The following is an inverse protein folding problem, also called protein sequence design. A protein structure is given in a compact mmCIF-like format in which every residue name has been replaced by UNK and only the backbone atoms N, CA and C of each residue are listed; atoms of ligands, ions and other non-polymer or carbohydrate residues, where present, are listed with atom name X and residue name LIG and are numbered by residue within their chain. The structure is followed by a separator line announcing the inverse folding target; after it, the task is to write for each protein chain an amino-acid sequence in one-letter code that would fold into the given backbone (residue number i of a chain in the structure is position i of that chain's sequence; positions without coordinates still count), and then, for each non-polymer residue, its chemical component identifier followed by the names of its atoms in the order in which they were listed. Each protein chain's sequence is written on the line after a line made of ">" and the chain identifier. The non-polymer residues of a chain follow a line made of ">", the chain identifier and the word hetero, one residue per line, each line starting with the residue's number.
data_IF_410611070259
#
_entry.id   IF_410611070259
#
_cell.length_a   1.000
_cell.length_b   1.000
_cell.length_c   1.000
_cell.angle_alpha   90.00
_cell.angle_beta   90.00
_cell.angle_gamma   90.00
#
_symmetry.space_group_name_H-M   'P 1'
#
loop_
_entity.id
_entity.type
_entity.pdbx_description
1 polymer ?
#
# COMPACT_ATOMS: atom_id res chain seq x y z
N UNK A 1 -12.19 35.84 -24.90
CA UNK A 1 -11.02 35.38 -24.48
C UNK A 1 -10.41 34.58 -23.19
N UNK A 2 -9.90 33.19 -23.50
CA UNK A 2 -9.94 32.67 -22.61
C UNK A 2 -8.38 32.65 -21.71
N UNK A 3 -8.45 32.60 -20.25
CA UNK A 3 -7.49 33.42 -19.61
C UNK A 3 -6.51 31.97 -18.81
N UNK A 4 -5.10 31.65 -19.56
CA UNK A 4 -4.70 30.69 -19.12
C UNK A 4 -3.14 31.27 -18.58
N UNK A 5 -3.39 30.74 -17.14
CA UNK A 5 -2.15 31.82 -16.54
C UNK A 5 -1.63 33.53 -16.63
N UNK A 6 -3.10 33.64 -16.72
CA UNK A 6 -2.70 35.67 -16.30
C UNK A 6 -2.74 35.81 -17.82
N UNK A 7 -2.39 34.75 -18.73
CA UNK A 7 -2.35 35.75 -20.25
C UNK A 7 -3.90 34.66 -21.02
N UNK A 8 -3.79 36.16 -21.16
CA UNK A 8 -5.20 35.78 -22.72
C UNK A 8 -4.82 34.68 -23.72
N UNK A 9 -5.57 34.30 -24.23
CA UNK A 9 -5.54 33.15 -25.10
C UNK A 9 -6.86 33.13 -26.14
N UNK A 10 -6.64 33.10 -27.38
CA UNK A 10 -7.37 32.29 -28.32
C UNK A 10 -7.58 30.92 -29.07
N UNK A 11 -6.43 30.57 -28.09
CA UNK A 11 -6.01 28.47 -28.37
C UNK A 11 -6.95 27.87 -27.46
N UNK A 12 -8.03 27.13 -28.07
CA UNK A 12 -8.48 25.76 -27.77
C UNK A 12 -7.97 24.88 -27.52
N UNK A 13 -7.06 23.69 -26.74
CA UNK A 13 -7.24 22.49 -26.96
C UNK A 13 -7.94 21.32 -26.83
N UNK A 14 -8.29 20.34 -27.53
CA UNK A 14 -8.86 19.16 -27.49
C UNK A 14 -8.42 18.06 -27.65
N UNK A 15 -9.67 17.27 -27.33
CA UNK A 15 -8.72 15.59 -27.67
C UNK A 15 -10.00 15.15 -28.57
N UNK A 16 -9.81 14.17 -29.21
CA UNK A 16 -10.85 13.75 -29.87
C UNK A 16 -10.81 12.12 -29.18
N UNK A 17 -12.19 12.22 -28.90
CA UNK A 17 -12.12 10.66 -28.17
C UNK A 17 -12.96 9.33 -29.03
N UNK A 18 -12.35 8.36 -28.58
CA UNK A 18 -12.79 7.12 -29.49
C UNK A 18 -14.35 6.82 -29.08
N UNK A 19 -14.96 7.54 -27.92
CA UNK A 19 -15.93 7.09 -27.30
C UNK A 19 -16.06 8.37 -26.99
N UNK A 20 -18.13 8.40 -27.08
CA UNK A 20 -18.89 9.33 -26.32
C UNK A 20 -18.32 10.32 -25.01
N UNK A 21 -18.27 11.11 -24.48
CA UNK A 21 -17.73 11.95 -23.44
C UNK A 21 -18.55 11.32 -22.13
N UNK A 22 -20.13 11.69 -22.57
CA UNK A 22 -21.09 11.27 -21.68
C UNK A 22 -20.54 9.64 -20.78
N UNK A 23 -20.34 8.63 -21.49
CA UNK A 23 -19.60 7.15 -21.69
C UNK A 23 -18.14 7.32 -21.13
N UNK A 24 -17.23 7.83 -21.50
CA UNK A 24 -15.97 8.10 -20.41
C UNK A 24 -16.00 9.07 -19.52
N UNK A 25 -16.70 9.13 -19.06
CA UNK A 25 -17.22 10.10 -17.75
C UNK A 25 -17.74 9.43 -16.68
N UNK A 26 -18.39 8.31 -17.34
CA UNK A 26 -19.19 6.79 -16.50
C UNK A 26 -18.06 5.80 -16.19
N UNK A 27 -16.89 6.10 -16.68
CA UNK A 27 -15.68 5.10 -16.41
C UNK A 27 -14.91 5.33 -15.82
N UNK A 28 -13.74 4.32 -14.87
CA UNK A 28 -12.93 5.05 -13.86
C UNK A 28 -11.81 4.43 -14.41
N UNK A 29 -10.42 4.35 -14.87
CA UNK A 29 -10.03 3.78 -15.15
C UNK A 29 -8.69 3.71 -13.69
N UNK A 30 -8.08 2.20 -13.12
CA UNK A 30 -7.45 2.05 -12.06
C UNK A 30 -6.16 1.34 -12.51
N UNK A 31 -5.11 1.80 -12.31
CA UNK A 31 -3.72 1.41 -12.47
C UNK A 31 -3.47 0.83 -11.33
N UNK A 32 -3.25 -0.85 -11.67
CA UNK A 32 -3.23 -2.01 -10.60
C UNK A 32 -1.50 -2.56 -10.78
N UNK A 33 -0.88 -2.62 -10.00
CA UNK A 33 0.56 -2.82 -9.83
C UNK A 33 -0.12 -4.57 -9.21
N UNK A 34 0.49 -5.92 -9.96
CA UNK A 34 0.09 -7.36 -9.60
C UNK A 34 1.50 -7.58 -9.78
N UNK A 35 1.53 -8.36 -8.52
CA UNK A 35 2.71 -8.91 -7.66
C UNK A 35 2.56 -10.59 -7.96
N UNK A 36 3.05 -11.18 -8.67
CA UNK A 36 2.65 -12.59 -8.96
C UNK A 36 3.82 -13.06 -7.57
N UNK A 37 3.09 -14.22 -7.33
CA UNK A 37 3.53 -15.44 -6.08
C UNK A 37 5.05 -16.06 -6.53
N UNK A 38 4.70 -16.35 -7.73
CA UNK A 38 6.22 -17.06 -8.03
C UNK A 38 7.37 -16.27 -8.64
N UNK A 39 7.12 -15.06 -9.36
CA UNK A 39 8.17 -14.45 -10.38
C UNK A 39 8.22 -13.09 -9.43
N UNK A 40 9.47 -12.82 -9.05
CA UNK A 40 10.06 -11.58 -8.68
C UNK A 40 9.60 -10.91 -9.68
N UNK A 41 8.15 -10.27 -10.23
CA UNK A 41 8.17 -9.16 -11.11
C UNK A 41 6.98 -8.89 -10.71
N UNK A 42 6.62 -7.41 -10.94
CA UNK A 42 5.45 -6.62 -10.79
C UNK A 42 5.23 -6.14 -11.90
N UNK A 43 3.94 -6.30 -12.54
CA UNK A 43 3.36 -5.60 -13.49
C UNK A 43 2.20 -4.92 -13.50
N UNK A 44 2.28 -3.67 -14.62
CA UNK A 44 1.52 -2.62 -14.05
C UNK A 44 0.18 -3.14 -15.16
N UNK A 45 -1.76 -3.29 -14.70
CA UNK A 45 -2.34 -3.54 -15.38
C UNK A 45 -3.52 -2.49 -15.47
N UNK A 46 -3.74 -1.76 -16.85
CA UNK A 46 -4.34 -1.09 -16.65
C UNK A 46 -6.08 -1.35 -17.00
N UNK A 47 -7.10 -0.83 -15.71
CA UNK A 47 -8.22 -1.74 -15.73
C UNK A 47 -8.92 -0.63 -15.77
N UNK A 48 -10.14 -0.20 -16.83
CA UNK A 48 -10.94 0.65 -17.18
C UNK A 48 -12.76 -0.49 -16.91
N UNK A 49 -13.65 0.03 -16.26
CA UNK A 49 -14.58 -0.27 -15.62
C UNK A 49 -15.71 1.07 -15.21
N UNK A 50 -16.65 0.71 -15.40
CA UNK A 50 -18.10 1.82 -15.04
C UNK A 50 -17.59 2.19 -13.86
N UNK A 51 -18.23 3.02 -13.31
CA UNK A 51 -17.45 3.61 -11.79
C UNK A 51 -18.57 3.28 -10.65
N UNK A 52 -19.68 2.99 -10.61
CA UNK A 52 -20.33 1.77 -9.74
C UNK A 52 -19.93 0.42 -9.94
N UNK A 53 -18.84 0.05 -10.68
CA UNK A 53 -18.81 -1.58 -10.48
C UNK A 53 -17.98 -1.43 -9.17
N UNK A 54 -17.66 -2.92 -8.58
CA UNK A 54 -16.79 -3.42 -7.42
C UNK A 54 -15.64 -3.67 -7.65
N UNK A 55 -14.31 -3.58 -6.43
CA UNK A 55 -13.36 -4.50 -6.24
C UNK A 55 -13.38 -6.09 -6.85
N UNK A 56 -14.27 -6.44 -6.43
CA UNK A 56 -14.30 -7.64 -7.60
C UNK A 56 -14.52 -8.03 -9.03
N UNK A 57 -15.32 -7.12 -9.30
CA UNK A 57 -14.86 -6.89 -10.48
C UNK A 57 -13.66 -6.17 -11.02
N UNK A 58 -13.19 -5.91 -10.53
CA UNK A 58 -11.51 -5.48 -10.70
C UNK A 58 -10.70 -6.60 -10.73
N UNK A 59 -10.69 -7.31 -9.51
CA UNK A 59 -10.23 -8.65 -9.49
C UNK A 59 -9.99 -9.47 -10.34
N UNK A 60 -11.72 -9.99 -11.02
CA UNK A 60 -12.00 -11.05 -11.90
C UNK A 60 -11.78 -10.18 -13.71
N UNK A 61 -11.33 -8.88 -13.70
CA UNK A 61 -10.80 -8.71 -14.97
C UNK A 61 -9.81 -9.00 -14.84
N UNK A 62 -8.90 -8.44 -13.94
CA UNK A 62 -7.52 -8.56 -13.43
C UNK A 62 -7.18 -10.25 -13.77
N UNK A 63 -7.85 -11.10 -13.81
CA UNK A 63 -7.53 -12.23 -13.35
C UNK A 63 -7.84 -12.86 -14.63
N UNK A 64 -8.72 -12.43 -15.70
CA UNK A 64 -8.73 -12.89 -17.41
C UNK A 64 -6.92 -12.24 -18.10
N UNK A 65 -6.04 -11.44 -17.29
CA UNK A 65 -4.77 -10.53 -17.76
C UNK A 65 -3.99 -11.45 -17.11
N UNK A 66 -4.23 -12.18 -16.11
CA UNK A 66 -2.69 -12.63 -15.22
C UNK A 66 -2.69 -14.48 -15.30
N UNK A 67 -1.25 -14.31 -15.37
CA UNK A 67 -1.43 -15.66 -15.01
C UNK A 67 -1.39 -16.25 -13.63
N UNK A 68 -2.39 -16.88 -12.59
CA UNK A 68 -2.38 -17.35 -11.57
C UNK A 68 -1.43 -18.73 -11.35
N UNK A 69 -0.64 -18.49 -10.20
CA UNK A 69 -0.37 -19.99 -9.59
C UNK A 69 -1.41 -21.13 -9.35
N UNK A 70 -2.24 -21.35 -9.68
CA UNK A 70 -3.63 -22.26 -9.64
C UNK A 70 -5.19 -21.40 -9.92
N UNK A 71 -5.44 -22.21 -10.44
CA UNK A 71 -7.22 -21.87 -11.16
C UNK A 71 -7.86 -20.97 -10.02
N UNK A 72 -7.57 -21.58 -8.75
CA UNK A 72 -8.59 -21.18 -7.56
C UNK A 72 -8.13 -20.18 -6.46
N UNK A 73 -6.90 -19.16 -7.40
CA UNK A 73 -6.10 -18.76 -6.71
C UNK A 73 -7.12 -17.33 -6.22
N UNK A 74 -7.26 -16.69 -5.11
CA UNK A 74 -7.90 -15.67 -4.58
C UNK A 74 -6.79 -14.67 -4.55
N UNK A 75 -7.48 -13.67 -5.35
CA UNK A 75 -6.39 -12.16 -5.05
C UNK A 75 -7.50 -11.15 -4.05
N UNK A 76 -6.33 -10.12 -3.59
CA UNK A 76 -6.80 -8.94 -3.05
C UNK A 76 -5.96 -7.63 -3.43
N UNK A 77 -6.73 -6.92 -3.15
CA UNK A 77 -6.62 -5.69 -3.90
C UNK A 77 -6.41 -4.85 -2.80
N UNK A 78 -4.73 -3.84 -2.73
CA UNK A 78 -4.68 -3.10 -1.43
C UNK A 78 -4.11 -1.79 -1.90
N UNK A 79 -4.14 -0.84 -0.95
CA UNK A 79 -3.55 0.05 -0.98
C UNK A 79 -2.74 0.46 -0.21
N UNK A 80 -1.38 0.68 -0.72
CA UNK A 80 0.06 1.15 -0.89
C UNK A 80 0.67 2.30 -0.64
N UNK A 81 1.16 2.87 0.67
CA UNK A 81 1.40 4.74 0.52
C UNK A 81 2.44 4.15 1.51
N UNK A 82 4.11 5.05 1.11
CA UNK A 82 4.91 4.98 1.89
C UNK A 82 5.40 3.58 2.68
N UNK A 83 5.73 2.85 2.02
CA UNK A 83 5.37 1.63 2.05
C UNK A 83 5.06 1.05 3.33
N UNK A 84 4.04 1.47 3.29
CA UNK A 84 2.85 0.55 4.44
C UNK A 84 1.35 0.21 3.44
N UNK A 85 1.23 -0.71 4.31
CA UNK A 85 -0.33 -1.39 3.70
C UNK A 85 -1.41 -0.61 4.42
N UNK A 86 -2.05 0.45 3.84
CA UNK A 86 -3.17 1.50 4.43
C UNK A 86 -4.60 0.72 4.53
N UNK A 87 -5.08 -0.15 3.48
CA UNK A 87 -6.54 -0.67 3.56
C UNK A 87 -6.31 -1.75 2.85
N UNK A 88 -6.80 -2.99 2.92
CA UNK A 88 -7.17 -3.92 1.97
C UNK A 88 -8.89 -3.52 1.93
N UNK A 89 -9.20 -3.87 0.37
CA UNK A 89 -10.84 -3.72 0.12
C UNK A 89 -11.34 -4.86 -0.10
N UNK A 90 -12.31 -4.69 0.35
CA UNK A 90 -13.70 -5.58 0.32
C UNK A 90 -13.70 -5.86 -0.75
N UNK A 91 -14.38 -6.97 -1.00
CA UNK A 91 -14.94 -7.33 -2.77
C UNK A 91 -16.08 -6.13 -3.07
N UNK A 92 -16.95 -5.73 -2.20
CA UNK A 92 -18.30 -5.23 -2.25
C UNK A 92 -17.83 -3.70 -2.79
N UNK A 93 -16.79 -3.08 -2.22
CA UNK A 93 -16.53 -1.46 -2.68
C UNK A 93 -16.67 -1.43 -3.70
N UNK A 94 -16.80 0.30 -3.96
CA UNK A 94 -17.44 0.55 -5.19
C UNK A 94 -15.84 1.32 -5.41
N UNK A 95 -15.47 1.36 -7.17
CA UNK A 95 -14.17 1.69 -7.73
C UNK A 95 -14.57 3.36 -7.53
N UNK A 96 -15.61 3.83 -7.79
CA UNK A 96 -15.43 5.32 -7.59
C UNK A 96 -15.17 5.97 -6.30
N UNK A 97 -15.17 5.28 -5.01
CA UNK A 97 -14.58 5.38 -3.90
C UNK A 97 -12.59 5.52 -3.94
N UNK A 98 -12.39 4.92 -4.62
CA UNK A 98 -10.61 4.28 -4.75
C UNK A 98 -10.10 5.64 -5.26
N UNK A 99 -9.05 6.25 -4.38
CA UNK A 99 -8.23 7.39 -4.77
C UNK A 99 -7.22 6.42 -5.55
N UNK A 100 -7.13 6.67 -6.64
CA UNK A 100 -5.98 6.14 -7.63
C UNK A 100 -4.76 7.48 -8.15
N UNK A 101 -5.24 8.48 -7.31
CA UNK A 101 -4.07 9.56 -7.71
C UNK A 101 -2.41 9.76 -6.99
N UNK A 102 -2.80 9.02 -6.16
CA UNK A 102 -1.73 8.88 -5.04
C UNK A 102 -1.03 7.97 -3.96
N UNK A 103 -1.85 6.70 -4.71
CA UNK A 103 -1.45 5.17 -3.93
C UNK A 103 -0.99 4.85 -4.70
N UNK A 104 -0.08 3.51 -4.29
CA UNK A 104 -0.07 2.31 -4.97
C UNK A 104 -1.27 1.38 -5.17
N UNK A 105 -1.87 0.98 -6.00
CA UNK A 105 -3.06 0.28 -6.22
C UNK A 105 -2.34 -1.34 -6.03
N UNK A 106 -1.70 -2.42 -4.83
CA UNK A 106 -1.30 -3.29 -5.54
C UNK A 106 -2.38 -4.35 -5.37
N UNK A 107 -2.47 -5.38 -6.19
CA UNK A 107 -3.11 -6.89 -6.13
C UNK A 107 -2.27 -7.94 -5.89
N UNK A 108 -2.54 -8.89 -5.39
CA UNK A 108 -1.89 -10.00 -5.04
C UNK A 108 -2.85 -11.49 -4.69
N UNK A 109 -1.87 -12.38 -5.19
CA UNK A 109 -2.55 -14.15 -4.36
C UNK A 109 -2.63 -14.21 -3.03
N UNK A 110 -3.77 -13.96 -2.42
CA UNK A 110 -3.72 -14.86 -1.33
C UNK A 110 -3.37 -16.22 -0.69
N UNK A 111 -2.03 -16.36 0.30
CA UNK A 111 -1.81 -17.41 0.06
C UNK A 111 -2.27 -18.33 0.71
N UNK A 112 -2.44 -19.55 0.40
CA UNK A 112 -3.78 -20.96 1.60
C UNK A 112 -3.04 -20.53 2.90
N UNK A 113 -1.69 -20.59 3.60
CA UNK A 113 -1.62 -20.38 4.94
C UNK A 113 -2.49 -18.82 5.53
N UNK A 114 -2.98 -17.98 4.52
CA UNK A 114 -3.99 -17.08 5.28
C UNK A 114 -5.17 -17.62 5.25
N UNK A 115 -5.60 -18.53 4.41
CA UNK A 115 -6.54 -19.31 4.34
C UNK A 115 -7.58 -19.69 5.53
N UNK A 116 -7.02 -20.38 6.31
CA UNK A 116 -6.63 -21.60 7.22
C UNK A 116 -6.15 -21.08 8.81
N UNK A 117 -6.05 -19.79 9.08
CA UNK A 117 -5.86 -19.51 10.60
C UNK A 117 -6.85 -20.14 11.37
N UNK A 118 -5.69 -20.40 12.03
CA UNK A 118 -6.22 -20.99 13.54
C UNK A 118 -7.19 -19.36 14.49
N UNK A 119 -7.89 -20.22 15.54
CA UNK A 119 -8.17 -18.87 16.89
C UNK A 119 -7.22 -17.73 17.42
N UNK A 120 -6.20 -18.38 17.23
CA UNK A 120 -4.85 -17.74 17.97
C UNK A 120 -4.06 -17.55 17.24
N UNK A 121 -4.55 -18.08 15.75
CA UNK A 121 -2.84 -17.29 14.61
C UNK A 121 -3.56 -15.41 14.14
N UNK A 122 -2.61 -14.55 13.65
CA UNK A 122 -2.74 -13.60 13.25
C UNK A 122 -1.82 -13.61 12.16
N UNK A 123 -2.85 -12.60 11.36
CA UNK A 123 -2.25 -12.03 10.17
C UNK A 123 -1.53 -10.68 10.38
N UNK A 124 -0.38 -10.31 9.87
CA UNK A 124 0.00 -9.32 10.91
C UNK A 124 1.23 -8.72 9.39
N UNK A 125 0.91 -7.76 9.94
CA UNK A 125 2.04 -6.47 8.57
C UNK A 125 3.36 -6.40 9.21
N UNK A 126 4.16 -6.84 8.21
CA UNK A 126 5.76 -6.67 8.02
C UNK A 126 6.39 -5.39 7.30
N UNK A 127 7.12 -4.38 7.65
CA UNK A 127 7.74 -3.52 6.77
C UNK A 127 9.12 -3.39 6.77
N UNK A 128 9.85 -3.19 6.06
CA UNK A 128 10.95 -2.57 6.36
C UNK A 128 11.32 -1.20 6.63
N UNK A 129 12.60 -1.13 7.59
CA UNK A 129 12.43 0.34 8.24
C UNK A 129 14.27 0.54 8.15
N UNK A 130 14.65 1.98 8.05
CA UNK A 130 16.07 2.19 8.53
C UNK A 130 15.54 3.69 9.83
N UNK A 131 16.31 3.15 10.92
CA UNK A 131 16.66 4.31 11.88
C UNK A 131 17.44 5.56 11.32
N UNK A 132 16.55 6.64 11.06
CA UNK A 132 17.02 7.62 11.31
C UNK A 132 17.80 8.26 12.71
N UNK A 133 18.96 8.73 12.51
CA UNK A 133 19.81 9.23 13.70
C UNK A 133 20.00 10.67 13.71
N UNK A 134 18.85 11.55 12.99
CA UNK A 134 19.40 12.97 13.18
C UNK A 134 18.97 13.00 14.96
N UNK A 135 19.75 14.13 15.00
CA UNK A 135 20.16 14.43 16.87
C UNK A 135 18.27 15.34 17.17
N UNK A 136 18.03 14.63 18.07
CA UNK A 136 16.45 14.73 18.80
C UNK A 136 15.35 14.40 18.50
N UNK A 137 15.19 13.38 17.40
CA UNK A 137 14.08 12.36 16.69
C UNK A 137 14.73 10.89 16.63
N UNK A 138 14.29 9.83 17.07
CA UNK A 138 14.27 8.57 16.56
C UNK A 138 13.09 9.20 15.54
N UNK A 139 13.38 8.99 13.89
CA UNK A 139 12.20 8.40 13.61
C UNK A 139 12.26 7.74 12.35
N UNK A 140 11.23 6.44 12.36
CA UNK A 140 11.46 4.99 11.45
C UNK A 140 10.90 5.60 10.05
N UNK A 141 11.90 5.18 9.37
CA UNK A 141 11.60 5.62 7.62
C UNK A 141 11.62 4.03 7.00
N UNK A 142 10.46 3.88 6.78
CA UNK A 142 9.77 2.54 5.79
C UNK A 142 10.25 2.59 4.40
N UNK A 143 10.76 1.99 4.05
CA UNK A 143 11.01 1.43 2.67
C UNK A 143 10.94 -0.01 2.24
N UNK A 144 11.35 -0.06 0.97
CA UNK A 144 11.10 -1.31 -0.21
C UNK A 144 9.35 -2.06 0.21
N UNK A 145 9.32 -2.97 -0.04
CA UNK A 145 8.03 -3.56 -0.46
C UNK A 145 7.01 -4.16 0.81
N UNK A 146 6.00 -3.68 1.64
CA UNK A 146 5.56 -4.33 2.44
C UNK A 146 4.65 -5.51 2.06
N UNK A 147 4.79 -6.05 3.50
CA UNK A 147 4.12 -7.79 3.08
C UNK A 147 3.25 -8.17 4.52
N UNK A 148 2.50 -9.07 3.92
CA UNK A 148 1.79 -10.32 5.10
C UNK A 148 2.48 -11.29 5.41
N UNK A 149 2.36 -11.56 7.17
CA UNK A 149 2.59 -12.51 7.22
C UNK A 149 1.73 -13.51 8.67
N UNK A 150 1.76 -14.68 8.15
CA UNK A 150 0.69 -15.18 9.43
C UNK A 150 1.52 -15.90 10.70
N UNK A 151 1.08 -15.33 12.03
CA UNK A 151 2.41 -15.63 13.00
C UNK A 151 1.41 -16.71 13.60
N UNK A 152 2.06 -17.69 14.31
CA UNK A 152 1.46 -18.96 14.73
C UNK A 152 1.05 -18.83 16.73
N UNK A 153 0.56 -18.98 17.37
CA UNK A 153 0.79 -18.99 18.73
C UNK A 153 1.56 -19.69 19.51
N UNK A 154 2.67 -19.26 20.12
CA UNK A 154 3.45 -19.75 20.73
C UNK A 154 4.73 -20.12 19.62
N UNK A 155 4.76 -19.21 18.47
CA UNK A 155 5.68 -19.19 17.74
C UNK A 155 7.11 -18.68 17.93
N UNK A 156 8.39 -18.26 18.05
CA UNK A 156 9.11 -17.99 18.50
C UNK A 156 9.66 -17.03 17.45
N UNK A 157 10.34 -16.15 17.46
CA UNK A 157 11.32 -15.12 16.72
C UNK A 157 12.12 -16.11 15.82
N UNK A 158 12.96 -17.01 16.12
CA UNK A 158 13.57 -17.76 15.51
C UNK A 158 13.35 -18.40 14.51
N UNK A 159 12.05 -18.58 15.17
CA UNK A 159 10.83 -19.43 13.87
C UNK A 159 10.66 -18.65 12.76
N UNK A 160 10.03 -17.53 13.10
CA UNK A 160 9.39 -16.57 12.09
C UNK A 160 10.98 -15.81 11.49
N UNK A 161 11.80 -15.46 11.74
CA UNK A 161 13.14 -14.76 11.33
C UNK A 161 13.37 -15.84 10.02
N UNK A 162 13.61 -17.31 10.29
CA UNK A 162 13.38 -18.84 9.30
C UNK A 162 12.29 -18.61 8.22
N UNK A 163 11.69 -18.00 8.75
CA UNK A 163 10.21 -17.91 7.56
C UNK A 163 10.25 -16.61 6.66
N UNK A 164 10.60 -15.50 7.35
CA UNK A 164 10.95 -14.07 6.42
C UNK A 164 11.96 -14.26 5.75
N UNK A 165 13.21 -14.90 6.43
CA UNK A 165 14.62 -14.68 5.31
C UNK A 165 14.19 -15.87 3.91
N UNK A 166 13.31 -16.90 4.41
CA UNK A 166 12.86 -17.97 2.94
C UNK A 166 12.18 -17.03 2.27
N UNK A 167 11.09 -16.52 2.95
CA UNK A 167 10.06 -15.73 1.62
C UNK A 167 10.72 -14.41 0.85
N UNK A 168 11.61 -13.71 1.84
CA UNK A 168 12.67 -12.70 1.21
C UNK A 168 13.63 -12.96 0.35
N UNK A 169 14.28 -14.22 0.23
CA UNK A 169 15.14 -14.97 -0.40
C UNK A 169 16.48 -14.28 -0.08
N UNK A 170 16.59 -13.94 1.33
CA UNK A 170 17.88 -13.28 1.85
C UNK A 170 19.17 -14.29 2.16
N UNK A 171 20.58 -13.75 1.36
CA UNK A 171 21.48 -14.59 2.15
C UNK A 171 21.40 -14.83 3.77
N UNK A 172 22.11 -15.77 4.09
CA UNK A 172 22.64 -15.82 5.70
C UNK A 172 22.93 -14.43 6.43
N UNK A 173 24.25 -14.28 5.40
CA UNK A 173 25.50 -13.12 6.00
C UNK A 173 24.96 -12.14 5.97
N UNK A 174 23.45 -11.54 5.04
CA UNK A 174 22.93 -10.24 4.67
C UNK A 174 21.70 -10.48 6.36
N UNK A 175 21.40 -11.61 6.53
CA UNK A 175 19.40 -11.35 7.18
C UNK A 175 20.14 -11.27 8.77
N UNK A 176 21.42 -11.96 8.96
CA UNK A 176 21.79 -12.30 10.38
C UNK A 176 22.38 -10.63 11.03
N UNK A 177 22.25 -9.49 9.94
CA UNK A 177 22.79 -8.12 10.20
C UNK A 177 21.62 -7.37 10.74
N UNK A 178 20.06 -7.94 10.36
CA UNK A 178 19.07 -7.33 10.65
C UNK A 178 18.85 -7.40 11.70
N UNK A 179 17.68 -6.05 12.45
CA UNK A 179 16.76 -6.32 13.65
C UNK A 179 15.40 -6.12 13.34
N UNK A 180 15.30 -7.38 13.80
CA UNK A 180 13.56 -7.60 14.00
C UNK A 180 13.04 -6.35 15.44
N UNK A 181 11.84 -6.04 15.46
CA UNK A 181 11.69 -4.85 16.47
C UNK A 181 9.91 -4.99 15.83
N UNK A 182 9.21 -5.20 16.97
CA UNK A 182 7.84 -4.38 17.24
C UNK A 182 7.43 -3.12 17.06
N UNK A 183 7.01 -2.65 16.70
CA UNK A 183 6.43 -1.07 16.45
C UNK A 183 4.89 -0.83 16.98
N UNK A 184 5.08 0.01 17.91
CA UNK A 184 3.87 0.81 17.93
C UNK A 184 3.77 2.16 18.26
N UNK A 185 3.03 2.54 17.50
CA UNK A 185 3.08 4.15 17.19
C UNK A 185 4.22 5.06 17.05
N UNK A 186 4.79 4.02 16.14
CA UNK A 186 6.48 4.91 15.26
C UNK A 186 7.48 4.12 16.04
N UNK A 187 7.53 3.84 17.55
CA UNK A 187 8.28 3.39 18.48
C UNK A 187 9.09 1.93 18.20
N UNK A 188 10.05 1.49 17.78
CA UNK A 188 10.73 0.37 17.93
C UNK A 188 10.82 -0.50 19.39
N UNK A 189 10.60 -1.83 19.41
CA UNK A 189 10.57 -2.60 20.15
C UNK A 189 11.69 -3.55 20.01
N UNK A 190 12.96 -3.95 20.42
CA UNK A 190 13.32 -4.49 19.23
C UNK A 190 13.48 -6.44 20.25
N UNK A 191 13.01 -6.94 19.29
CA UNK A 191 12.27 -9.05 19.75
C UNK A 191 13.74 -9.77 19.99
N UNK A 192 13.96 -10.58 20.76
CA UNK A 192 14.69 -11.08 21.53
C UNK A 192 14.51 -12.68 20.24
N UNK A 193 15.71 -13.81 20.37
CA UNK A 193 15.33 -14.98 19.47
C UNK A 193 13.74 -15.71 20.46
N UNK A 194 14.01 -15.65 21.73
CA UNK A 194 13.12 -16.55 22.68
C UNK A 194 12.15 -15.74 22.64
N UNK A 195 11.32 -14.30 22.32
CA UNK A 195 10.11 -13.90 22.29
C UNK A 195 9.37 -14.82 21.84
N UNK A 196 7.98 -14.85 22.52
CA UNK A 196 6.57 -15.15 21.42
C UNK A 196 6.42 -13.87 20.51
N UNK A 197 5.92 -13.82 19.19
CA UNK A 197 5.54 -13.01 18.38
C UNK A 197 4.93 -12.45 18.48
N UNK A 198 3.74 -13.21 18.60
CA UNK A 198 2.34 -13.40 18.68
C UNK A 198 1.69 -12.95 20.14
N UNK A 199 2.51 -12.80 20.99
CA UNK A 199 1.83 -12.31 22.41
C UNK A 199 1.90 -10.88 22.51
N UNK A 200 2.44 -10.10 21.33
CA UNK A 200 2.62 -8.75 21.01
C UNK A 200 1.77 -8.22 20.02
N UNK A 201 1.30 -9.18 19.78
CA UNK A 201 -0.30 -8.52 18.70
C UNK A 201 -1.58 -8.94 19.50
N UNK A 202 -1.95 -8.22 20.12
CA UNK A 202 -3.26 -8.37 21.03
C UNK A 202 -4.83 -7.88 20.70
N UNK A 203 -4.40 -7.36 19.65
CA UNK A 203 -5.64 -6.51 19.32
C UNK A 203 -6.23 -7.35 18.15
N UNK A 204 -7.32 -8.05 18.20
CA UNK A 204 -8.17 -8.38 17.59
C UNK A 204 -8.76 -7.49 16.46
N UNK A 205 -9.14 -6.63 16.13
CA UNK A 205 -9.75 -5.52 15.58
C UNK A 205 -9.15 -4.43 14.04
N UNK A 206 -8.55 -5.57 13.22
CA UNK A 206 -8.66 -5.32 11.87
C UNK A 206 -9.51 -4.06 10.82
N UNK A 207 -8.85 -2.86 10.63
CA UNK A 207 -8.90 -1.66 10.01
C UNK A 207 -8.86 -0.65 11.03
N UNK A 208 -9.00 -0.07 12.51
CA UNK A 208 -8.64 1.28 12.92
C UNK A 208 -7.65 1.54 13.75
N UNK A 209 -5.92 1.07 13.64
CA UNK A 209 -5.30 1.38 14.57
C UNK A 209 -3.64 0.62 13.61
N UNK A 210 -3.44 1.21 12.57
CA UNK A 210 -2.21 0.81 11.62
C UNK A 210 -1.06 0.88 12.72
N UNK A 211 -0.98 1.04 13.56
CA UNK A 211 0.27 1.45 14.51
C UNK A 211 1.40 0.13 15.02
N UNK A 212 0.91 -0.87 14.94
CA UNK A 212 1.75 -2.09 14.82
C UNK A 212 1.79 -2.51 13.67
N UNK A 213 2.87 -3.03 13.48
CA UNK A 213 3.84 -4.04 12.59
C UNK A 213 4.84 -4.46 12.91
N UNK A 214 5.43 -5.41 12.79
CA UNK A 214 6.69 -6.38 12.29
C UNK A 214 7.80 -5.69 11.54
N UNK A 215 8.68 -4.92 12.38
CA UNK A 215 9.75 -3.97 11.25
C UNK A 215 11.07 -4.87 11.34
N UNK A 216 11.51 -4.46 10.48
CA UNK A 216 12.92 -4.99 9.23
C UNK A 216 13.82 -4.39 9.83
N UNK A 217 14.69 -4.39 10.49
CA UNK A 217 16.01 -3.25 10.34
C UNK A 217 16.74 -3.36 9.90
N UNK A 218 17.17 -2.68 8.70
CA UNK A 218 18.40 -3.11 7.60
C UNK A 218 18.75 -1.78 6.96
N UNK A 219 20.11 -1.55 5.76
CA UNK A 219 19.73 -1.01 4.93
C UNK A 219 19.65 -0.93 3.67
N UNK A 220 18.89 0.28 3.41
CA UNK A 220 17.95 -0.23 1.84
C UNK A 220 19.40 -0.46 1.14
N UNK A 221 19.36 -1.62 0.48
CA UNK A 221 20.54 -1.89 -0.56
C UNK A 221 20.06 -2.13 -1.95
N UNK A 222 18.72 -1.71 -2.29
CA UNK A 222 18.31 -1.48 -3.65
C UNK A 222 19.26 -0.78 -4.43
N UNK A 223 19.47 -1.23 -5.81
CA UNK A 223 19.87 -0.22 -6.59
C UNK A 223 18.26 0.79 -6.49
N UNK A 224 18.83 2.18 -6.55
CA UNK A 224 17.36 3.07 -6.36
C UNK A 224 17.04 3.24 -7.81
N UNK A 225 16.12 1.94 -8.21
CA UNK A 225 14.96 1.91 -9.40
C UNK A 225 14.44 3.17 -9.67
N UNK A 226 14.15 3.78 -10.51
CA UNK A 226 13.64 4.82 -10.95
C UNK A 226 11.78 4.49 -10.25
N UNK A 227 11.55 4.01 -9.40
CA UNK A 227 10.27 4.57 -8.45
C UNK A 227 10.25 6.09 -7.92
N UNK A 228 11.32 6.47 -7.79
CA UNK A 228 11.97 7.88 -7.63
C UNK A 228 11.09 9.38 -8.50
N UNK A 229 10.66 8.95 -9.54
CA UNK A 229 10.44 10.15 -10.33
C UNK A 229 9.23 10.58 -9.86
N UNK A 230 7.99 9.10 -9.40
CA UNK A 230 6.79 9.92 -8.87
C UNK A 230 7.13 10.13 -7.35
N UNK A 231 7.92 9.61 -6.56
CA UNK A 231 8.39 9.88 -4.80
C UNK A 231 9.17 11.18 -5.00
N UNK A 232 9.95 11.97 -5.92
CA UNK A 232 10.62 13.08 -5.84
C UNK A 232 9.29 14.06 -5.92
N UNK A 233 8.72 14.30 -6.83
CA UNK A 233 7.99 15.53 -7.51
C UNK A 233 7.18 15.60 -6.36
N UNK A 234 6.63 14.59 -5.21
CA UNK A 234 5.28 14.36 -3.92
C UNK A 234 6.24 15.12 -2.89
N UNK A 235 7.60 14.78 -2.77
CA UNK A 235 7.87 15.36 -1.60
C UNK A 235 8.79 17.06 -1.56
N UNK A 236 8.68 17.08 -3.22
CA UNK A 236 8.88 18.96 -3.48
C UNK A 236 7.19 19.53 -3.50
N UNK A 237 6.33 18.82 -3.96
CA UNK A 237 4.81 19.75 -4.08
C UNK A 237 4.30 19.37 -2.17
N UNK A 238 4.37 18.49 -1.17
CA UNK A 238 4.09 18.36 -0.30
C UNK A 238 4.85 19.29 0.69
N UNK A 239 6.03 19.38 0.46
CA UNK A 239 6.93 20.68 0.81
C UNK A 239 6.39 22.06 0.80
N UNK A 240 5.89 22.10 -0.38
CA UNK A 240 5.60 23.72 -0.63
C UNK A 240 4.18 23.71 -0.07
N UNK A 241 3.01 23.33 0.45
CA UNK A 241 2.02 23.47 0.74
C UNK A 241 2.40 23.42 2.52
N UNK A 242 1.72 24.78 3.08
CA UNK A 242 1.75 25.08 4.63
C UNK A 242 1.45 23.67 5.77
N UNK A 243 2.17 23.37 6.34
CA UNK A 243 2.18 22.32 7.34
C UNK A 243 0.81 22.14 8.38
N UNK A 244 -0.69 22.78 7.61
CA UNK A 244 -2.26 22.29 8.49
C UNK A 244 -2.56 21.09 7.43
N UNK A 245 -1.76 21.52 5.85
CA UNK A 245 -2.88 20.79 4.97
C UNK A 245 -2.72 19.06 4.89
N UNK A 246 -1.58 18.50 5.17
CA UNK A 246 -1.30 17.18 5.52
C UNK A 246 -2.39 16.36 6.49
N UNK A 247 -2.85 17.30 8.35
CA UNK A 247 -3.90 16.36 8.44
C UNK A 247 -5.20 16.66 7.78
N UNK A 248 -5.54 18.07 6.52
CA UNK A 248 -6.55 17.91 6.01
C UNK A 248 -6.93 16.55 5.03
N UNK A 249 -5.93 16.07 4.32
CA UNK A 249 -5.60 14.79 3.88
C UNK A 249 -5.89 13.51 4.44
N UNK A 250 -5.65 13.21 5.63
CA UNK A 250 -5.95 12.32 6.45
C UNK A 250 -7.13 12.17 7.23
N UNK A 251 -7.57 13.56 7.11
CA UNK A 251 -8.99 13.54 8.89
C UNK A 251 -10.14 13.14 7.23
N UNK A 252 -10.13 13.64 6.16
CA UNK A 252 -11.38 13.37 5.74
C UNK A 252 -11.82 12.26 5.28
N UNK A 253 -11.77 11.30 5.90
CA UNK A 253 -12.39 10.10 5.67
C UNK A 253 -14.04 9.82 6.60
N UNK A 254 -13.94 11.05 7.28
CA UNK A 254 -15.94 10.92 7.81
C UNK A 254 -15.81 12.31 7.77
N UNK A 255 -17.09 12.38 7.03
CA UNK A 255 -18.63 13.70 6.96
C UNK A 255 -18.30 14.34 5.34
N UNK A 256 -19.07 14.01 4.90
CA UNK A 256 -19.08 15.31 3.38
C UNK A 256 -20.38 16.22 4.54
N UNK A 257 -20.39 17.14 4.34
CA UNK A 257 -21.23 18.69 4.63
C UNK A 257 -20.38 20.31 4.30
N UNK A 258 -20.32 20.58 2.89
CA UNK A 258 -20.64 21.37 2.14
C UNK A 258 -20.62 22.80 2.37
N UNK A 259 -20.04 24.57 2.15
CA UNK A 259 -20.99 24.79 1.13
C UNK A 259 -20.32 25.38 -0.46
N UNK A 260 -21.05 25.20 -1.47
CA UNK A 260 -21.01 25.71 -2.48
C UNK A 260 -21.35 27.64 -1.71
N UNK A 261 -20.44 28.34 -2.72
CA UNK A 261 -20.56 29.83 -2.62
C UNK A 261 -21.00 30.36 -4.44
N UNK A 262 -21.88 30.57 -5.09
CA UNK A 262 -22.10 31.22 -5.84
C UNK A 262 -21.82 32.91 -6.06
N UNK A 263 -21.27 33.62 -6.87
CA UNK A 263 -20.76 34.65 -7.22
C UNK A 263 -21.30 35.21 -8.35
N UNK A 264 -22.29 36.09 -8.53
CA UNK A 264 -22.81 36.93 -9.78
C UNK A 264 -22.20 37.93 -10.74
#
# INVERSE_FOLDING_TARGET
>A
MLVHYNQTSDILYYEVLDIPLPELQGLKTLKVAFHHATKDEVVIHTIRLPKQSTVGDVINDLKAKVELSHPNAELRLLEVFYHKIYKIFPHNEKIENINDQYWTLRAEEVPEEEKNLGPHDRLIHVYHFMKDTTPNQVQVQNFGEPFFLVIHEGETLTEVKMRIQKKLQVPDEEFSKWKLAFLSLGRPEYLQDSDIVSSRFQRKDVYGAWEQYLGLEHSDNAPKRSYAANQMIMSSILSQKPCGDLAFILQNRHTYEKPVKIYN
#
